data_IF_834970789026
#
_entry.id   IF_834970789026
#
_cell.length_a   1.000
_cell.length_b   1.000
_cell.length_c   1.000
_cell.angle_alpha   90.00
_cell.angle_beta   90.00
_cell.angle_gamma   90.00
#
_symmetry.space_group_name_H-M   'P 1'
#
loop_
_entity.id
_entity.type
_entity.pdbx_description
1 polymer ?
#
# COMPACT_ATOMS: atom_id res chain seq x y z
N UNK A 1 -5.70 -20.35 -44.09
CA UNK A 1 -6.80 -19.57 -43.27
C UNK A 1 -6.25 -19.74 -41.81
N UNK A 2 -5.29 -18.40 -41.76
CA UNK A 2 -5.21 -17.94 -40.62
C UNK A 2 -6.21 -17.10 -39.10
N UNK A 3 -7.00 -18.25 -38.56
CA UNK A 3 -7.70 -17.30 -37.56
C UNK A 3 -7.45 -16.47 -36.66
N UNK A 4 -7.90 -15.14 -37.12
CA UNK A 4 -6.99 -13.85 -35.90
C UNK A 4 -7.93 -14.07 -34.80
N UNK A 5 -7.49 -14.42 -33.41
CA UNK A 5 -8.00 -14.19 -32.39
C UNK A 5 -8.07 -12.57 -32.06
N UNK A 6 -8.92 -12.26 -32.37
CA UNK A 6 -9.24 -10.93 -31.75
C UNK A 6 -9.56 -10.93 -30.11
N UNK A 7 -8.64 -10.78 -29.71
CA UNK A 7 -8.63 -10.35 -27.95
C UNK A 7 -9.44 -9.01 -28.03
N UNK A 8 -10.81 -8.63 -27.86
CA UNK A 8 -11.05 -7.49 -27.41
C UNK A 8 -11.16 -7.21 -26.17
N UNK A 9 -9.83 -6.92 -25.23
CA UNK A 9 -10.38 -6.62 -24.21
C UNK A 9 -11.02 -5.00 -23.92
N UNK A 10 -12.07 -5.03 -23.98
CA UNK A 10 -12.78 -4.11 -23.18
C UNK A 10 -12.63 -4.26 -21.50
N UNK A 11 -11.86 -3.01 -21.02
CA UNK A 11 -11.85 -3.07 -19.36
C UNK A 11 -12.80 -2.90 -18.92
N UNK A 12 -13.68 -3.54 -18.41
CA UNK A 12 -14.82 -3.63 -17.15
C UNK A 12 -14.72 -2.93 -16.12
N UNK A 13 -14.72 -1.44 -16.54
CA UNK A 13 -14.52 -0.16 -15.37
C UNK A 13 -15.30 -0.77 -14.05
N UNK A 14 -16.79 -1.73 -13.99
CA UNK A 14 -17.29 -2.10 -12.79
C UNK A 14 -16.80 -2.86 -11.79
N UNK A 15 -16.30 -3.71 -12.54
CA UNK A 15 -15.40 -5.15 -12.08
C UNK A 15 -13.90 -4.47 -11.62
N UNK A 16 -13.02 -3.42 -11.98
CA UNK A 16 -12.34 -2.61 -11.72
C UNK A 16 -12.43 -1.93 -10.16
N UNK A 17 -13.57 -0.96 -10.35
CA UNK A 17 -14.37 -0.25 -9.38
C UNK A 17 -14.76 -1.36 -7.83
N UNK A 18 -15.37 -2.33 -8.55
CA UNK A 18 -15.81 -3.44 -7.38
C UNK A 18 -14.69 -3.99 -6.65
N UNK A 19 -13.55 -4.34 -7.36
CA UNK A 19 -12.24 -4.58 -7.00
C UNK A 19 -11.81 -3.19 -5.96
N UNK A 20 -11.67 -2.74 -6.30
CA UNK A 20 -10.93 -1.63 -5.29
C UNK A 20 -11.80 -1.50 -4.33
N UNK A 21 -13.27 -1.10 -4.40
CA UNK A 21 -14.27 -0.95 -2.90
C UNK A 21 -13.77 -2.30 -1.95
N UNK A 22 -14.15 -3.27 -2.48
CA UNK A 22 -13.35 -4.51 -1.49
C UNK A 22 -11.93 -4.88 -0.95
N UNK A 23 -11.27 -4.48 -1.81
CA UNK A 23 -9.89 -3.80 -1.29
C UNK A 23 -9.48 -3.15 -0.41
N UNK A 24 -10.44 -2.05 -0.44
CA UNK A 24 -10.38 -0.92 0.54
C UNK A 24 -10.97 -1.98 1.51
N UNK A 25 -11.90 -2.62 1.91
CA UNK A 25 -12.96 -2.65 3.23
C UNK A 25 -11.72 -3.74 3.73
N UNK A 26 -11.02 -4.60 2.86
CA UNK A 26 -9.88 -5.46 3.51
C UNK A 26 -8.75 -4.66 4.38
N UNK A 27 -8.45 -3.74 3.27
CA UNK A 27 -7.67 -3.36 3.98
C UNK A 27 -7.38 -2.29 5.28
N UNK A 28 -8.60 -1.48 5.13
CA UNK A 28 -9.10 -0.67 6.44
C UNK A 28 -10.04 -1.67 7.48
N UNK A 29 -9.84 -3.15 7.34
CA UNK A 29 -9.97 -4.45 8.40
C UNK A 29 -11.06 -4.26 8.52
N UNK A 30 -12.55 -3.56 7.80
CA UNK A 30 -14.16 -3.55 8.01
C UNK A 30 -14.24 -5.25 7.15
N UNK A 31 -13.78 -5.63 6.49
CA UNK A 31 -13.52 -7.22 6.27
C UNK A 31 -12.65 -7.80 6.93
N UNK A 32 -12.54 -8.60 8.20
CA UNK A 32 -11.74 -8.77 8.94
C UNK A 32 -10.90 -10.25 8.25
N UNK A 33 -9.73 -10.79 8.75
CA UNK A 33 -8.83 -11.85 8.33
C UNK A 33 -9.39 -12.92 8.46
N UNK A 34 -9.47 -14.15 7.82
CA UNK A 34 -10.18 -15.14 8.28
C UNK A 34 -11.92 -14.94 8.01
N UNK A 35 -11.97 -13.72 7.54
CA UNK A 35 -13.57 -13.78 7.32
C UNK A 35 -14.48 -14.12 5.82
N UNK A 36 -15.33 -15.12 6.03
CA UNK A 36 -16.39 -15.42 4.74
C UNK A 36 -16.83 -14.34 3.57
N UNK A 37 -16.25 -14.07 2.24
CA UNK A 37 -16.65 -13.24 1.37
C UNK A 37 -18.14 -13.84 0.91
N UNK A 38 -19.50 -13.48 0.86
CA UNK A 38 -20.61 -13.95 0.21
C UNK A 38 -20.70 -12.89 -0.91
N UNK A 39 -20.49 -13.62 -2.34
CA UNK A 39 -21.26 -12.66 -3.51
C UNK A 39 -21.99 -12.06 -3.62
N UNK A 40 -23.56 -12.64 -3.36
CA UNK A 40 -24.62 -12.11 -3.24
C UNK A 40 -24.60 -11.30 -2.21
N UNK A 41 -24.06 -11.08 -1.09
CA UNK A 41 -23.98 -9.95 -0.22
C UNK A 41 -23.40 -8.73 -0.88
N UNK A 42 -22.36 -8.89 -1.31
CA UNK A 42 -21.82 -7.74 -2.23
C UNK A 42 -22.72 -6.98 -3.18
N UNK A 43 -22.47 -8.06 -4.02
CA UNK A 43 -24.24 -7.76 -5.13
C UNK A 43 -24.67 -6.73 -4.76
N UNK A 44 -25.72 -7.13 -3.66
CA UNK A 44 -27.09 -6.66 -2.91
C UNK A 44 -26.17 -5.10 -2.51
N UNK A 45 -25.19 -4.92 -1.77
CA UNK A 45 -24.44 -3.86 -1.40
C UNK A 45 -24.57 -2.86 -2.51
N UNK A 46 -23.71 -3.38 -3.29
CA UNK A 46 -23.24 -2.65 -4.41
C UNK A 46 -24.50 -2.49 -5.67
N UNK A 47 -25.64 -3.03 -5.12
CA UNK A 47 -26.65 -2.66 -6.26
C UNK A 47 -26.24 -3.31 -7.38
N UNK A 48 -25.68 -4.03 -7.65
CA UNK A 48 -24.79 -4.34 -9.40
C UNK A 48 -24.90 -6.05 -9.44
N UNK A 49 -24.92 -7.04 -10.60
CA UNK A 49 -25.25 -8.33 -10.72
C UNK A 49 -23.83 -9.18 -9.96
N UNK A 50 -24.16 -10.62 -10.11
CA UNK A 50 -22.98 -11.32 -8.99
C UNK A 50 -21.85 -11.79 -9.88
N UNK A 51 -22.32 -11.50 -11.48
CA UNK A 51 -20.97 -11.99 -12.58
C UNK A 51 -19.53 -10.68 -12.52
N UNK A 52 -19.98 -9.60 -12.01
CA UNK A 52 -18.58 -8.50 -12.23
C UNK A 52 -17.85 -8.39 -10.66
N UNK A 53 -19.22 -9.14 -9.56
CA UNK A 53 -18.56 -9.15 -8.36
C UNK A 53 -17.66 -10.36 -8.09
N UNK A 54 -18.09 -11.94 -9.17
CA UNK A 54 -17.10 -13.08 -8.74
C UNK A 54 -15.56 -12.57 -9.58
N UNK A 55 -15.75 -11.75 -10.74
CA UNK A 55 -14.55 -11.43 -11.51
C UNK A 55 -13.70 -10.64 -10.94
N UNK A 56 -14.26 -9.26 -9.97
CA UNK A 56 -13.69 -8.83 -9.01
C UNK A 56 -12.92 -9.45 -7.98
N UNK A 57 -13.62 -10.59 -7.38
CA UNK A 57 -12.86 -11.67 -6.39
C UNK A 57 -11.91 -12.60 -6.66
N UNK A 58 -11.78 -13.02 -8.11
CA UNK A 58 -10.89 -13.22 -8.38
C UNK A 58 -9.96 -12.56 -8.90
N UNK A 59 -9.93 -11.35 -9.34
CA UNK A 59 -8.93 -10.21 -9.46
C UNK A 59 -8.04 -10.25 -7.72
N UNK A 60 -8.70 -10.15 -6.83
CA UNK A 60 -8.23 -10.14 -5.40
C UNK A 60 -7.46 -11.36 -4.45
N UNK A 61 -8.13 -13.15 -5.49
CA UNK A 61 -7.51 -13.86 -4.77
C UNK A 61 -5.78 -13.69 -5.58
N UNK A 62 -5.78 -13.78 -7.20
CA UNK A 62 -4.63 -13.59 -7.73
C UNK A 62 -3.62 -12.28 -7.06
N UNK A 63 -4.35 -11.27 -6.51
CA UNK A 63 -3.42 -10.25 -5.15
C UNK A 63 -3.12 -11.25 -4.39
N UNK A 64 -3.80 -11.77 -3.85
CA UNK A 64 -3.75 -13.04 -2.29
C UNK A 64 -4.28 -11.80 -1.54
N UNK A 65 -5.55 -11.27 -1.22
CA UNK A 65 -6.25 -10.10 -0.45
C UNK A 65 -7.46 -11.22 -0.23
N UNK A 66 -7.54 -12.32 -0.34
CA UNK A 66 -8.85 -13.37 -0.46
C UNK A 66 -8.48 -14.75 -0.69
N UNK A 67 -8.80 -15.97 -0.50
CA UNK A 67 -8.21 -17.37 -0.90
C UNK A 67 -9.88 -17.81 -1.24
N UNK A 68 -10.15 -18.65 -1.98
CA UNK A 68 -10.86 -19.59 -2.45
C UNK A 68 -10.56 -21.06 -2.15
N UNK A 69 -11.15 -21.59 -1.30
CA UNK A 69 -11.42 -23.01 -0.63
C UNK A 69 -12.65 -23.59 -1.23
N UNK A 70 -12.21 -24.89 -1.77
CA UNK A 70 -13.06 -26.02 -2.71
C UNK A 70 -14.07 -26.28 -1.78
N UNK A 71 -15.47 -25.85 -2.02
CA UNK A 71 -16.46 -26.31 -1.78
C UNK A 71 -17.20 -25.54 -0.42
N UNK A 72 -16.56 -24.53 0.18
CA UNK A 72 -16.71 -23.82 1.12
C UNK A 72 -16.62 -22.02 1.05
N UNK A 73 -16.01 -21.38 0.00
CA UNK A 73 -16.39 -20.42 -0.28
C UNK A 73 -14.70 -19.71 -0.10
N UNK A 74 -15.17 -18.22 -0.57
CA UNK A 74 -13.96 -16.94 -0.45
C UNK A 74 -13.33 -16.39 1.12
N UNK A 75 -12.84 -16.40 1.67
CA UNK A 75 -12.23 -15.86 2.56
C UNK A 75 -11.14 -14.41 2.39
N UNK A 76 -11.12 -13.91 3.44
CA UNK A 76 -10.12 -12.78 3.28
C UNK A 76 -8.96 -13.82 4.03
N UNK A 77 -7.88 -13.54 3.23
CA UNK A 77 -6.53 -14.11 3.60
C UNK A 77 -5.94 -13.86 5.51
N UNK A 78 -5.08 -14.93 5.77
CA UNK A 78 -4.95 -14.45 7.17
C UNK A 78 -3.52 -13.26 6.87
N UNK A 79 -3.65 -12.66 8.15
CA UNK A 79 -2.16 -11.74 8.09
C UNK A 79 -0.93 -12.84 8.36
N UNK A 80 0.15 -12.74 7.97
CA UNK A 80 1.17 -13.37 8.14
C UNK A 80 2.47 -12.62 8.44
N UNK A 81 2.93 -13.03 9.66
CA UNK A 81 4.18 -11.56 10.03
C UNK A 81 5.36 -11.85 9.36
N UNK A 82 5.77 -13.34 9.33
CA UNK A 82 6.94 -13.41 8.46
C UNK A 82 6.55 -13.04 6.97
N UNK A 83 5.89 -13.11 6.41
CA UNK A 83 5.12 -12.52 5.06
C UNK A 83 5.51 -11.34 5.11
N UNK A 84 4.66 -10.42 5.92
CA UNK A 84 4.48 -8.80 6.08
C UNK A 84 6.16 -8.90 6.61
N UNK A 85 7.07 -8.96 6.75
CA UNK A 85 8.72 -9.00 7.34
C UNK A 85 8.93 -8.92 5.76
N UNK A 86 9.03 -9.77 4.99
CA UNK A 86 9.62 -9.59 3.72
C UNK A 86 9.04 -8.81 2.64
N UNK A 87 7.66 -8.65 2.61
CA UNK A 87 6.94 -7.79 2.00
C UNK A 87 7.83 -6.21 2.33
N UNK A 88 8.24 -5.88 3.59
CA UNK A 88 8.75 -4.66 3.62
C UNK A 88 10.37 -4.45 3.96
N UNK A 89 10.81 -5.28 3.74
CA UNK A 89 12.45 -5.72 2.94
C UNK A 89 12.25 -5.56 1.66
N UNK A 90 11.45 -6.26 0.75
CA UNK A 90 11.76 -5.95 -0.82
C UNK A 90 10.99 -4.46 -1.16
N UNK A 91 10.24 -4.13 -0.36
CA UNK A 91 9.52 -2.26 -0.78
C UNK A 91 10.98 -1.09 -0.11
N UNK A 92 11.86 -1.88 1.07
CA UNK A 92 12.95 -1.13 1.54
C UNK A 92 13.68 -1.13 0.52
N UNK A 93 13.98 -2.38 -0.69
CA UNK A 93 14.86 -2.51 -1.13
C UNK A 93 14.74 -1.76 -2.52
N UNK A 94 13.63 -1.85 -3.15
CA UNK A 94 13.02 -0.87 -4.71
C UNK A 94 13.22 0.47 -3.92
N UNK A 95 12.86 1.02 -2.84
CA UNK A 95 12.38 2.26 -2.61
C UNK A 95 14.18 2.73 -2.66
N UNK A 96 14.98 1.93 -1.61
CA UNK A 96 16.59 2.44 -1.55
C UNK A 96 17.45 2.43 -3.05
N UNK A 97 16.91 1.52 -3.73
CA UNK A 97 17.65 1.68 -5.29
C UNK A 97 17.30 2.71 -5.60
N UNK A 98 15.45 2.68 -5.95
CA UNK A 98 15.51 4.42 -6.85
C UNK A 98 15.97 5.51 -5.86
N UNK A 99 16.11 5.67 -4.75
CA UNK A 99 16.52 6.27 -3.79
C UNK A 99 17.99 6.72 -4.61
N UNK A 100 18.92 6.24 -4.77
CA UNK A 100 19.98 5.55 -5.04
C UNK A 100 20.62 6.01 -6.43
N UNK A 101 19.56 6.22 -7.36
CA UNK A 101 19.41 6.04 -8.44
C UNK A 101 19.54 7.63 -9.30
N UNK A 102 18.21 8.47 -7.88
CA UNK A 102 17.65 9.76 -8.42
C UNK A 102 17.99 10.70 -7.28
N UNK A 103 18.24 10.14 -6.35
CA UNK A 103 18.62 11.32 -5.27
C UNK A 103 19.77 12.49 -5.54
N UNK A 104 20.59 11.98 -6.12
CA UNK A 104 21.62 13.00 -6.53
C UNK A 104 21.27 14.08 -7.47
N UNK A 105 20.32 13.71 -8.43
CA UNK A 105 20.14 14.25 -9.63
C UNK A 105 18.50 14.86 -9.10
N UNK A 106 18.14 15.04 -8.14
CA UNK A 106 16.58 15.24 -7.82
C UNK A 106 16.28 17.00 -8.02
N UNK A 107 15.68 17.42 -8.82
CA UNK A 107 15.23 18.69 -8.84
C UNK A 107 14.31 19.39 -7.44
N UNK A 108 14.59 21.03 -7.60
CA UNK A 108 14.14 21.76 -6.34
C UNK A 108 12.43 21.53 -6.24
N UNK A 109 12.34 21.10 -8.21
CA UNK A 109 10.30 20.54 -8.09
C UNK A 109 9.98 19.37 -7.52
N UNK A 110 10.77 18.82 -7.44
CA UNK A 110 10.52 17.21 -6.70
C UNK A 110 10.87 17.34 -5.38
N UNK A 111 11.38 18.08 -4.71
CA UNK A 111 11.33 18.59 -3.00
C UNK A 111 10.48 18.99 -2.91
N UNK A 112 10.25 20.31 -3.66
CA UNK A 112 8.91 20.92 -3.40
C UNK A 112 8.05 20.10 -2.73
N UNK A 113 7.44 19.05 -3.99
CA UNK A 113 6.48 18.23 -3.80
C UNK A 113 6.26 17.73 -2.80
N UNK A 114 7.49 16.95 -1.97
CA UNK A 114 7.55 16.27 -0.72
C UNK A 114 7.45 17.34 0.87
N UNK A 115 7.52 18.57 0.30
CA UNK A 115 7.24 19.44 1.43
C UNK A 115 6.01 19.88 1.48
N UNK A 116 4.93 19.55 0.30
CA UNK A 116 4.07 20.37 0.11
C UNK A 116 3.18 19.04 0.93
N UNK A 117 3.38 17.73 1.05
CA UNK A 117 2.79 16.30 1.40
C UNK A 117 3.25 16.83 2.84
N UNK A 118 4.23 17.03 3.46
CA UNK A 118 4.50 17.07 5.03
C UNK A 118 3.76 18.23 5.61
N UNK A 119 3.79 19.05 4.86
CA UNK A 119 2.65 20.31 5.09
C UNK A 119 1.71 20.00 5.42
N UNK A 120 0.99 19.32 4.37
CA UNK A 120 -0.31 18.34 4.44
C UNK A 120 -0.39 17.06 5.59
N UNK A 121 0.77 16.98 5.97
CA UNK A 121 0.44 15.62 7.37
C UNK A 121 0.37 16.66 8.58
N UNK A 122 1.07 17.61 8.75
CA UNK A 122 0.82 18.39 9.80
C UNK A 122 -0.21 19.32 10.45
N UNK A 123 -0.71 19.35 8.99
CA UNK A 123 -2.22 19.78 8.96
C UNK A 123 -3.22 19.06 9.52
N UNK A 124 -3.36 17.94 8.77
CA UNK A 124 -3.85 16.68 9.26
C UNK A 124 -3.95 16.13 10.53
N UNK A 125 -2.29 16.39 11.33
CA UNK A 125 -1.94 15.92 13.15
C UNK A 125 -2.92 17.39 13.43
N UNK A 126 -3.01 18.21 13.14
CA UNK A 126 -3.52 19.49 13.81
C UNK A 126 -4.68 19.94 13.93
N UNK A 127 -5.33 19.38 12.91
CA UNK A 127 -6.87 19.17 13.02
C UNK A 127 -7.71 17.71 13.46
N UNK A 128 -6.43 16.87 14.12
CA UNK A 128 -6.94 15.40 14.73
C UNK A 128 -7.56 14.76 13.16
N UNK A 129 -7.20 14.90 12.13
CA UNK A 129 -8.04 14.20 11.11
C UNK A 129 -8.09 12.98 11.33
N UNK A 130 -8.78 12.20 10.85
CA UNK A 130 -9.05 10.41 10.96
C UNK A 130 -7.46 10.21 10.01
N UNK A 131 -7.10 8.82 10.59
CA UNK A 131 -6.13 8.46 10.54
C UNK A 131 -5.46 7.40 8.92
N UNK A 132 -6.92 7.44 8.49
CA UNK A 132 -6.25 7.26 6.71
C UNK A 132 -6.42 8.25 5.56
N UNK A 133 -6.37 9.50 6.40
CA UNK A 133 -5.62 10.58 5.98
C UNK A 133 -4.06 10.57 6.06
N UNK A 134 -4.09 10.27 6.96
CA UNK A 134 -2.45 10.65 7.40
C UNK A 134 -1.76 9.37 6.37
N UNK A 135 -2.46 8.00 7.08
CA UNK A 135 -1.54 6.97 5.58
C UNK A 135 -1.94 7.09 4.32
N UNK A 136 -3.00 8.10 3.74
CA UNK A 136 -3.12 8.42 2.03
C UNK A 136 -1.89 9.15 1.66
N UNK A 137 -1.19 10.30 3.28
CA UNK A 137 -0.07 10.83 3.09
C UNK A 137 0.79 10.38 2.82
N UNK A 138 1.60 9.63 3.50
CA UNK A 138 2.20 8.65 4.59
C UNK A 138 2.74 7.53 2.54
N UNK A 139 1.81 7.54 1.98
CA UNK A 139 1.91 6.90 0.71
C UNK A 139 2.57 7.26 -0.64
N UNK A 140 1.52 8.65 -0.12
CA UNK A 140 2.01 9.26 -1.57
C UNK A 140 3.35 9.85 -1.72
N UNK A 141 3.77 10.39 -0.28
CA UNK A 141 5.35 10.57 -0.01
C UNK A 141 6.57 9.56 -0.32
N UNK A 142 6.14 8.10 -0.25
CA UNK A 142 6.59 7.38 -0.75
C UNK A 142 6.92 6.69 -2.02
N UNK A 143 5.05 6.99 -2.79
CA UNK A 143 5.45 7.09 -4.26
C UNK A 143 5.74 7.91 -5.12
N UNK A 144 5.87 9.28 -4.36
CA UNK A 144 6.41 10.51 -4.84
C UNK A 144 7.99 10.12 -5.06
N UNK A 145 8.68 9.71 -4.17
CA UNK A 145 10.04 9.57 -4.89
C UNK A 145 10.15 8.51 -5.66
N UNK A 146 9.38 7.37 -5.39
CA UNK A 146 9.31 6.18 -6.62
C UNK A 146 9.57 6.77 -7.93
N UNK A 147 8.36 7.96 -8.00
CA UNK A 147 8.01 8.63 -9.58
C UNK A 147 9.02 9.60 -10.35
N UNK A 148 10.33 9.04 -9.31
CA UNK A 148 11.46 9.89 -9.82
C UNK A 148 12.47 8.93 -10.49
N UNK A 149 12.11 7.78 -10.50
CA UNK A 149 12.61 6.83 -11.67
C UNK A 149 11.49 6.87 -12.63
N UNK A 150 12.06 6.76 -14.07
CA UNK A 150 11.16 6.57 -15.13
C UNK A 150 10.96 4.92 -15.47
N UNK A 151 10.83 4.00 -14.08
CA UNK A 151 11.44 2.70 -14.27
C UNK A 151 9.74 2.07 -13.78
N UNK A 152 9.17 2.00 -14.60
CA UNK A 152 7.22 1.76 -14.49
C UNK A 152 7.66 0.25 -13.42
N UNK A 153 8.51 -0.78 -13.88
CA UNK A 153 8.36 -1.74 -12.93
C UNK A 153 8.44 -1.31 -11.22
N UNK A 154 9.07 -0.69 -10.75
CA UNK A 154 9.47 -0.90 -9.89
C UNK A 154 7.99 0.18 -9.15
N UNK A 155 7.23 1.07 -9.58
CA UNK A 155 5.58 1.59 -9.34
C UNK A 155 4.70 0.62 -9.14
N UNK A 156 4.81 -0.35 -10.06
CA UNK A 156 4.26 -1.65 -10.51
C UNK A 156 4.52 -2.92 -9.15
N UNK A 157 5.38 -3.57 -8.99
CA UNK A 157 5.98 -4.00 -7.60
C UNK A 157 5.42 -3.66 -6.40
N UNK A 158 5.85 -2.32 -6.27
CA UNK A 158 5.79 -1.17 -4.82
C UNK A 158 4.01 -1.37 -4.50
N UNK A 159 3.12 -0.95 -5.94
CA UNK A 159 2.00 -0.10 -5.50
C UNK A 159 1.00 -1.61 -5.27
N UNK A 160 1.50 -3.33 -5.97
CA UNK A 160 1.15 -4.40 -5.07
C UNK A 160 1.57 -4.55 -3.90
N UNK A 161 2.84 -4.27 -3.19
CA UNK A 161 3.37 -4.42 -1.82
C UNK A 161 2.77 -3.87 -0.88
N UNK A 162 2.51 -2.54 -1.22
CA UNK A 162 1.51 -1.38 -0.83
C UNK A 162 0.40 -1.65 -0.32
N UNK A 163 -0.50 -2.33 -0.84
CA UNK A 163 -1.42 -2.99 -0.58
C UNK A 163 -1.50 -3.97 0.75
N UNK A 164 -1.04 -4.61 1.06
CA UNK A 164 -0.73 -6.07 1.66
C UNK A 164 -0.34 -4.83 3.23
N UNK A 165 0.97 -4.22 2.81
CA UNK A 165 1.69 -3.45 4.29
C UNK A 165 0.43 -2.57 4.92
N UNK A 166 -0.18 -2.01 3.56
CA UNK A 166 -1.24 -0.80 4.40
C UNK A 166 -2.45 -1.77 4.90
N UNK A 167 -2.35 -2.87 4.99
CA UNK A 167 -3.48 -3.50 5.67
C UNK A 167 -2.69 -4.34 6.69
N UNK A 168 -1.86 -4.77 6.90
CA UNK A 168 -0.73 -5.02 8.04
C UNK A 168 -0.73 -3.77 8.98
N UNK A 169 0.09 -2.53 8.44
CA UNK A 169 -0.32 -0.96 9.64
C UNK A 169 -1.78 -1.17 10.30
N UNK A 170 -2.71 -0.85 8.89
CA UNK A 170 -4.40 -0.93 9.73
C UNK A 170 -4.23 -2.11 11.07
N UNK A 171 -3.68 -3.54 10.65
CA UNK A 171 -4.16 -4.48 11.47
C UNK A 171 -3.42 -4.22 13.13
N UNK A 172 -2.40 -3.99 12.91
CA UNK A 172 -1.27 -3.01 13.78
C UNK A 172 -1.58 -2.10 14.48
N UNK A 173 -2.06 -1.10 14.15
CA UNK A 173 -2.80 0.18 14.32
C UNK A 173 -3.27 -0.05 15.71
N UNK A 174 -4.16 -0.34 16.08
CA UNK A 174 -4.40 -0.70 17.75
C UNK A 174 -3.33 -0.52 19.10
N UNK A 175 -2.29 -1.57 18.39
CA UNK A 175 -1.48 -1.45 19.29
C UNK A 175 0.28 -0.38 19.57
N UNK A 176 -0.41 0.77 18.38
CA UNK A 176 0.95 1.89 18.43
C UNK A 176 0.57 2.93 19.08
N UNK A 177 0.62 3.54 19.80
CA UNK A 177 0.37 4.56 20.32
C UNK A 177 0.59 6.02 19.52
N UNK A 178 -0.01 7.04 19.91
CA UNK A 178 0.30 8.69 18.80
C UNK A 178 0.64 8.32 17.34
N UNK A 179 -0.04 7.96 16.61
CA UNK A 179 0.54 7.32 15.30
C UNK A 179 0.41 9.00 14.29
N UNK A 180 -0.40 9.32 14.98
CA UNK A 180 -0.31 10.92 13.84
C UNK A 180 0.80 12.06 13.70
N UNK A 181 0.99 11.93 14.69
CA UNK A 181 2.08 12.75 15.17
C UNK A 181 3.81 12.06 14.87
N UNK A 182 4.06 11.02 15.38
CA UNK A 182 4.67 10.13 14.62
C UNK A 182 5.24 9.83 13.11
N UNK A 183 3.74 9.58 12.43
CA UNK A 183 3.94 9.80 11.02
C UNK A 183 4.69 11.17 10.28
N UNK A 184 3.95 12.13 11.03
CA UNK A 184 4.56 13.23 10.52
C UNK A 184 5.90 13.63 10.86
N UNK A 185 6.29 13.19 11.67
CA UNK A 185 8.08 13.17 12.56
C UNK A 185 8.57 12.70 11.71
N UNK A 186 8.41 11.35 11.75
CA UNK A 186 9.13 10.35 10.80
C UNK A 186 9.52 10.72 9.53
N UNK A 187 8.41 11.26 8.60
CA UNK A 187 8.94 11.88 7.15
C UNK A 187 9.31 12.98 7.29
N UNK A 188 8.86 13.57 8.16
CA UNK A 188 9.51 15.22 8.36
C UNK A 188 11.38 14.73 8.43
N UNK A 189 11.94 14.15 9.11
CA UNK A 189 13.51 13.21 9.41
C UNK A 189 13.62 12.91 8.09
N UNK A 190 12.74 12.19 7.45
CA UNK A 190 13.23 11.97 6.38
C UNK A 190 13.55 12.81 5.06
N UNK A 191 12.76 13.24 5.12
CA UNK A 191 13.10 15.05 4.27
C UNK A 191 14.07 15.37 4.47
N UNK A 192 14.48 15.55 5.72
CA UNK A 192 15.63 16.63 6.13
C UNK A 192 16.79 15.75 5.45
N UNK A 193 16.71 14.37 6.04
CA UNK A 193 17.98 13.49 5.34
C UNK A 193 17.87 13.52 4.23
N UNK A 194 17.24 13.27 3.35
CA UNK A 194 17.09 13.75 1.20
C UNK A 194 17.69 14.56 0.76
N UNK A 195 17.10 15.81 1.76
CA UNK A 195 17.68 17.25 1.20
C UNK A 195 19.31 17.10 1.33
N UNK A 196 19.78 16.31 2.31
CA UNK A 196 21.21 16.26 2.25
C UNK A 196 21.90 15.80 0.83
N UNK A 197 21.38 15.43 0.24
CA UNK A 197 21.43 14.47 -1.05
C UNK A 197 22.67 13.35 -0.59
N UNK A 198 22.51 13.21 0.65
CA UNK A 198 23.99 11.50 1.14
C UNK A 198 23.01 10.62 0.82
N UNK A 199 23.22 10.03 -0.29
CA UNK A 199 22.52 8.72 -0.61
C UNK A 199 22.79 7.37 0.51
N UNK A 200 24.16 7.39 0.81
CA UNK A 200 24.23 6.36 1.95
C UNK A 200 23.18 6.83 3.47
N UNK A 201 22.97 8.13 3.54
CA UNK A 201 22.40 8.35 4.78
C UNK A 201 21.11 8.04 4.53
N UNK A 202 20.52 8.63 3.33
CA UNK A 202 19.12 8.58 3.14
C UNK A 202 18.52 7.03 2.86
N UNK A 203 19.42 6.07 1.84
CA UNK A 203 19.41 5.08 2.02
C UNK A 203 18.80 3.76 3.29
N UNK A 204 20.06 4.47 4.02
CA UNK A 204 19.94 3.59 6.15
C UNK A 204 18.74 4.50 6.39
N UNK A 205 18.53 5.82 6.64
CA UNK A 205 17.24 6.34 7.15
C UNK A 205 15.63 5.48 6.81
N UNK A 206 15.70 5.27 5.23
CA UNK A 206 14.51 5.00 4.53
C UNK A 206 14.18 3.57 5.21
N UNK A 207 15.36 2.51 5.33
CA UNK A 207 15.46 1.09 5.48
C UNK A 207 15.16 0.94 6.83
N UNK A 208 15.43 1.88 8.13
CA UNK A 208 15.03 2.06 9.54
C UNK A 208 13.70 2.56 9.48
N UNK A 209 13.24 3.40 8.75
CA UNK A 209 11.74 3.90 8.84
C UNK A 209 10.85 2.66 8.34
N UNK A 210 11.00 1.79 7.13
CA UNK A 210 10.44 0.61 6.36
C UNK A 210 10.06 -0.63 7.52
N UNK A 211 11.27 -1.00 8.30
CA UNK A 211 11.21 -1.70 9.21
C UNK A 211 11.10 -1.73 10.53
N UNK A 212 10.76 -0.57 11.01
CA UNK A 212 10.67 0.54 11.91
C UNK A 212 9.30 -0.58 12.99
N UNK A 213 8.29 -0.74 12.31
CA UNK A 213 7.29 -1.39 12.72
C UNK A 213 7.58 -3.10 13.31
N UNK A 214 8.52 -4.01 13.10
CA UNK A 214 9.30 -4.86 13.03
C UNK A 214 10.10 -4.68 14.51
N UNK A 215 11.37 -3.61 14.25
CA UNK A 215 12.03 -3.16 14.85
C UNK A 215 11.10 -3.00 16.94
N UNK A 216 9.75 -2.57 16.54
CA UNK A 216 9.72 -2.48 18.06
C UNK A 216 9.04 -3.46 18.80
N UNK A 217 9.11 -4.58 18.87
CA UNK A 217 8.93 -5.80 19.74
C UNK A 217 7.28 -6.21 19.36
N UNK A 218 6.50 -5.44 18.95
CA UNK A 218 4.89 -5.59 19.01
C UNK A 218 4.79 -6.85 18.50
N UNK A 219 5.69 -7.26 17.22
CA UNK A 219 5.40 -8.53 16.34
C UNK A 219 7.09 -9.18 15.95
N UNK A 220 7.07 -10.36 16.92
CA UNK A 220 7.81 -11.62 16.95
C UNK A 220 8.13 -11.97 15.48
N UNK A 221 9.01 -12.15 14.29
CA UNK A 221 8.91 -12.62 13.37
C UNK A 221 10.28 -13.93 13.63
N UNK A 222 9.43 -14.99 13.94
CA UNK A 222 10.38 -16.19 14.27
C UNK A 222 10.72 -17.22 12.74
#
# INVERSE_FOLDING_TARGET
MKQSLKIESSPNPLKDTIKQVVRNKIIENVLKPGQRIVETEIARELEVSQIPVREALCGLEEEGFIKSVKYTGSFVTEINIKEMYHMHLLRSFIETTVLEMTLPGASKAQFGTLHDIIDAMEDNRKKKAEYSSMSALDIEFHRTILSWSDIETYNRIWTMLNGHIRRFIHFAHPQIADKQARVYEDHKNLLQVLETRDVKKAKQAFKEHIMDVFDRGVFIVE
#
